data_IF_761424685216
#
_entry.id   IF_761424685216
#
_cell.length_a   1.000
_cell.length_b   1.000
_cell.length_c   1.000
_cell.angle_alpha   90.00
_cell.angle_beta   90.00
_cell.angle_gamma   90.00
#
_symmetry.space_group_name_H-M   'P 1'
#
loop_
_entity.id
_entity.type
_entity.pdbx_description
1 polymer ?
#
# COMPACT_ATOMS: atom_id res chain seq x y z
N UNK A 1 -11.12 -7.65 5.03
CA UNK A 1 -12.10 -6.77 5.37
C UNK A 1 -11.60 -5.73 4.63
N UNK A 2 -12.38 -5.10 3.72
CA UNK A 2 -11.65 -4.00 2.60
C UNK A 2 -12.18 -2.80 3.88
N UNK A 3 -10.66 -2.16 3.94
CA UNK A 3 -10.04 -1.15 4.37
C UNK A 3 -10.24 -0.13 3.46
N UNK A 4 -9.99 1.83 3.26
CA UNK A 4 -10.03 2.64 2.77
C UNK A 4 -8.95 3.40 3.50
N UNK A 5 -9.44 3.96 4.65
CA UNK A 5 -8.82 4.60 5.73
C UNK A 5 -6.97 4.74 5.30
N UNK A 6 -5.94 3.46 5.61
CA UNK A 6 -5.02 3.68 5.17
C UNK A 6 -4.23 4.30 3.82
N UNK A 7 -5.26 4.35 3.12
CA UNK A 7 -5.21 5.00 1.41
C UNK A 7 -5.49 6.46 1.37
N UNK A 8 -6.60 6.60 2.35
CA UNK A 8 -6.95 7.99 2.49
C UNK A 8 -5.71 8.78 3.13
N UNK A 9 -5.50 8.48 3.89
CA UNK A 9 -3.79 9.06 4.92
C UNK A 9 -3.10 9.42 3.90
N UNK A 10 -2.66 8.14 3.23
CA UNK A 10 -1.07 7.97 2.59
C UNK A 10 -1.07 9.15 1.52
N UNK A 11 -2.62 9.14 0.57
CA UNK A 11 -3.03 9.92 -0.43
C UNK A 11 -3.44 11.94 0.06
N UNK A 12 -3.38 11.84 1.53
CA UNK A 12 -4.36 12.75 2.08
C UNK A 12 -5.81 13.64 1.52
N UNK A 13 -6.79 12.12 0.97
CA UNK A 13 -7.62 13.30 0.27
C UNK A 13 -7.63 13.29 -1.20
N UNK A 14 -6.43 12.90 -1.87
CA UNK A 14 -6.36 13.41 -2.80
C UNK A 14 -7.43 12.68 -4.32
N UNK A 15 -7.51 13.11 -5.31
CA UNK A 15 -8.68 12.75 -6.40
C UNK A 15 -8.28 11.41 -6.95
N UNK A 16 -7.01 10.66 -6.71
CA UNK A 16 -6.47 9.49 -7.22
C UNK A 16 -6.68 8.54 -6.33
N UNK A 17 -7.98 8.53 -5.24
CA UNK A 17 -8.22 7.35 -4.90
C UNK A 17 -9.41 6.11 -5.81
N UNK A 18 -9.57 6.63 -6.40
CA UNK A 18 -10.11 6.72 -7.99
C UNK A 18 -9.77 5.43 -8.58
N UNK A 19 -8.50 5.21 -8.66
CA UNK A 19 -7.28 5.10 -9.36
C UNK A 19 -6.87 3.77 -8.92
N UNK A 20 -7.15 3.51 -7.52
CA UNK A 20 -7.04 2.44 -6.95
C UNK A 20 -7.74 1.29 -6.84
N UNK A 21 -7.60 -0.15 -6.43
CA UNK A 21 -8.59 -1.34 -6.36
C UNK A 21 -8.14 -2.03 -5.28
N UNK A 22 -8.69 -1.63 -3.86
CA UNK A 22 -9.07 -3.35 -2.91
C UNK A 22 -8.23 -4.66 -3.02
N UNK A 23 -6.77 -5.03 -2.63
CA UNK A 23 -6.88 -6.42 -3.08
C UNK A 23 -6.93 -7.27 -1.97
N UNK A 24 -6.23 -7.37 -1.14
CA UNK A 24 -5.82 -8.09 0.10
C UNK A 24 -4.89 -7.26 1.21
N UNK A 25 -5.54 -7.99 2.29
CA UNK A 25 -4.43 -7.60 3.23
C UNK A 25 -3.78 -8.78 3.82
N UNK A 26 -2.45 -8.35 4.58
CA UNK A 26 -1.51 -9.50 4.89
C UNK A 26 -1.27 -9.15 6.55
N UNK A 27 -1.64 -10.48 7.63
CA UNK A 27 -0.90 -9.89 9.15
C UNK A 27 0.77 -10.15 8.74
N UNK A 28 1.37 -8.99 9.03
CA UNK A 28 2.75 -9.74 8.92
C UNK A 28 3.59 -8.71 10.47
N UNK A 29 4.51 -9.60 11.37
CA UNK A 29 5.37 -8.39 12.19
C UNK A 29 4.00 -8.29 13.49
N UNK A 30 2.91 -8.55 13.80
CA UNK A 30 1.93 -7.85 14.57
C UNK A 30 1.07 -6.27 13.70
N UNK A 31 1.40 -6.57 12.33
CA UNK A 31 0.81 -5.20 11.68
C UNK A 31 -0.01 -5.49 10.49
N UNK A 32 -1.00 -5.13 10.24
CA UNK A 32 -1.52 -5.57 8.94
C UNK A 32 -1.19 -4.45 8.17
N UNK A 33 -0.81 -4.97 6.67
CA UNK A 33 -0.77 -4.44 5.62
C UNK A 33 -1.70 -4.62 4.47
N UNK A 34 -2.41 -3.37 4.13
CA UNK A 34 -3.36 -3.79 2.85
C UNK A 34 -2.56 -3.31 1.73
N UNK A 35 -2.93 -4.02 0.84
CA UNK A 35 -2.90 -4.16 -0.63
C UNK A 35 -3.69 -3.83 -1.09
N UNK A 36 -3.39 -2.42 -1.93
CA UNK A 36 -4.26 -1.78 -2.85
C UNK A 36 -3.59 -1.35 -4.54
N UNK A 37 -4.11 -2.04 -5.59
CA UNK A 37 -3.50 -2.02 -6.52
C UNK A 37 -4.20 -0.75 -7.45
N UNK A 38 -3.27 -0.03 -8.00
CA UNK A 38 -3.47 1.15 -9.02
C UNK A 38 -4.01 0.36 -10.24
N UNK A 39 -4.99 1.16 -10.96
CA UNK A 39 -6.25 0.56 -12.21
C UNK A 39 -5.18 0.25 -13.41
N UNK A 40 -4.21 1.50 -13.77
CA UNK A 40 -3.72 1.76 -15.02
C UNK A 40 -2.45 0.44 -15.23
N UNK A 41 -1.38 0.71 -13.64
CA UNK A 41 0.25 0.49 -13.78
C UNK A 41 0.21 -0.92 -13.36
N UNK A 42 -1.19 -1.37 -12.63
CA UNK A 42 -1.16 -2.96 -11.90
C UNK A 42 -0.46 -3.13 -11.21
N UNK A 43 -0.05 -2.21 -10.13
CA UNK A 43 1.39 -2.06 -9.28
C UNK A 43 0.50 -1.95 -8.14
N UNK A 44 1.44 -2.25 -6.82
CA UNK A 44 0.61 -2.57 -5.36
C UNK A 44 1.31 -1.74 -5.19
N UNK A 45 0.30 -1.01 -4.52
CA UNK A 45 0.85 0.25 -3.45
C UNK A 45 0.56 -0.52 -1.64
N UNK A 46 1.29 -0.88 -0.96
CA UNK A 46 1.05 -1.63 0.38
C UNK A 46 1.19 -0.51 1.53
N UNK A 47 0.00 -0.53 2.65
CA UNK A 47 0.58 0.91 3.18
C UNK A 47 -0.42 -0.29 4.62
N UNK A 48 0.30 0.44 6.25
CA UNK A 48 -0.43 -0.13 7.82
C UNK A 48 -1.23 0.51 7.43
N UNK A 49 -2.02 0.48 9.20
CA UNK A 49 -3.56 1.40 9.35
C UNK A 49 -2.78 2.50 9.73
N UNK A 50 -1.52 3.23 9.67
CA UNK A 50 -0.96 4.77 10.39
C UNK A 50 -0.52 5.29 8.93
N UNK A 51 -0.91 4.86 7.20
CA UNK A 51 -0.16 5.13 6.26
C UNK A 51 0.87 4.92 5.88
N UNK A 52 1.88 4.10 6.58
CA UNK A 52 3.41 3.98 5.95
C UNK A 52 3.24 2.66 5.05
N UNK A 53 3.83 3.07 3.79
CA UNK A 53 4.29 2.28 2.98
C UNK A 53 5.73 1.26 2.98
N UNK A 54 5.20 0.14 1.89
CA UNK A 54 5.97 -1.23 1.92
C UNK A 54 6.03 -1.46 0.28
N UNK A 55 7.17 -1.80 0.28
CA UNK A 55 7.69 -2.75 -0.89
C UNK A 55 7.77 -4.27 -0.84
N UNK A 56 7.63 -4.97 -1.64
CA UNK A 56 8.33 -6.31 -1.22
C UNK A 56 9.66 -6.84 -1.43
N UNK A 57 10.10 -7.07 0.14
CA UNK A 57 11.32 -7.49 -0.01
C UNK A 57 12.28 -9.07 0.58
N UNK A 58 10.86 -9.95 0.44
CA UNK A 58 11.74 -11.05 0.74
C UNK A 58 10.09 -12.39 1.32
N UNK A 59 10.52 -13.24 2.18
CA UNK A 59 9.41 -14.10 2.68
C UNK A 59 8.97 -13.97 4.08
N UNK A 60 8.08 -14.85 4.36
CA UNK A 60 7.74 -14.86 5.44
C UNK A 60 7.39 -13.51 6.88
N UNK A 61 8.37 -13.11 7.84
CA UNK A 61 8.41 -12.15 8.62
C UNK A 61 9.03 -11.08 8.03
N UNK A 62 9.59 -11.20 6.86
CA UNK A 62 10.64 -9.91 5.97
C UNK A 62 9.75 -9.89 4.61
N UNK A 63 8.34 -10.18 4.62
CA UNK A 63 7.79 -9.72 3.14
C UNK A 63 8.08 -8.20 2.90
N UNK A 64 7.48 -7.36 4.03
CA UNK A 64 7.71 -6.31 3.81
C UNK A 64 8.85 -5.41 4.36
N UNK A 65 8.98 -4.55 3.41
CA UNK A 65 10.01 -3.68 3.64
C UNK A 65 9.47 -2.11 3.51
N UNK A 66 9.49 -1.45 4.76
CA UNK A 66 9.22 -0.08 4.55
C UNK A 66 10.11 0.37 3.30
N UNK A 67 8.88 1.62 2.76
CA UNK A 67 9.86 2.70 2.28
C UNK A 67 9.28 4.44 2.36
N UNK A 68 9.92 4.75 2.01
CA UNK A 68 9.23 5.90 1.18
C UNK A 68 8.05 6.61 0.88
N UNK A 69 7.27 6.96 0.92
CA UNK A 69 6.10 7.83 0.09
C UNK A 69 6.15 7.82 -1.08
N UNK A 70 7.74 8.79 -1.33
CA UNK A 70 8.14 9.27 -2.59
C UNK A 70 8.49 8.03 -3.70
N UNK A 71 9.45 6.58 -2.70
CA UNK A 71 9.13 6.00 -3.44
C UNK A 71 8.17 4.75 -3.76
N UNK A 72 7.43 4.96 -3.00
CA UNK A 72 6.01 4.22 -3.05
C UNK A 72 4.86 4.86 -4.42
N UNK A 73 4.74 6.02 -4.22
CA UNK A 73 4.54 6.50 -5.91
C UNK A 73 5.33 6.83 -6.85
N UNK A 74 6.63 6.61 -6.63
CA UNK A 74 6.96 6.84 -7.97
C UNK A 74 7.22 5.24 -8.80
N UNK A 75 7.06 4.15 -8.09
CA UNK A 75 6.67 3.10 -8.17
C UNK A 75 5.66 2.66 -8.63
N UNK A 76 4.47 2.95 -8.05
CA UNK A 76 3.25 3.20 -8.81
C UNK A 76 2.55 3.90 -9.65
N UNK A 77 3.34 4.78 -9.96
CA UNK A 77 2.55 5.67 -11.70
C UNK A 77 3.56 5.08 -12.29
N UNK A 78 4.89 4.13 -12.49
CA UNK A 78 5.71 3.94 -13.59
C UNK A 78 5.56 2.80 -14.33
#
# INVERSE_FOLDING_TARGET
>A
MKNWEPLEIFLASSSSLGDFMFMHCSAVGGETIYSYKHRNTRRYLNLDNQGNCYTHGGVGEYKYRQITPQEALAHVFS
#
